data_IF_149348200665
#
_entry.id   IF_149348200665
#
_cell.length_a   1.000
_cell.length_b   1.000
_cell.length_c   1.000
_cell.angle_alpha   90.00
_cell.angle_beta   90.00
_cell.angle_gamma   90.00
#
_symmetry.space_group_name_H-M   'P 1'
#
loop_
_entity.id
_entity.type
_entity.pdbx_description
1 polymer ?
#
# COMPACT_ATOMS: atom_id res chain seq x y z
N UNK A 1 -20.83 -0.77 -0.47
CA UNK A 1 -19.90 -1.30 1.01
C UNK A 1 -19.96 -2.75 1.50
N UNK A 2 -18.47 -3.76 1.15
CA UNK A 2 -18.25 -4.71 1.95
C UNK A 2 -18.06 -5.12 3.29
N UNK A 3 -18.17 -5.77 4.22
CA UNK A 3 -17.29 -6.26 5.44
C UNK A 3 -17.05 -7.42 5.27
N UNK A 4 -15.95 -7.68 5.98
CA UNK A 4 -15.06 -8.97 6.06
C UNK A 4 -15.01 -9.13 7.69
N UNK A 5 -15.08 -10.18 8.33
CA UNK A 5 -15.23 -10.58 9.34
C UNK A 5 -14.08 -10.51 10.22
N UNK A 6 -13.84 -9.89 11.35
CA UNK A 6 -12.79 -9.06 12.48
C UNK A 6 -13.28 -9.28 13.93
N UNK A 7 -11.78 -10.02 14.52
CA UNK A 7 -12.24 -10.49 15.96
C UNK A 7 -13.18 -9.55 16.63
N UNK A 8 -13.27 -8.07 16.37
CA UNK A 8 -14.04 -7.16 17.41
C UNK A 8 -15.02 -6.24 16.36
N UNK A 9 -14.91 -6.62 15.13
CA UNK A 9 -15.46 -5.64 14.07
C UNK A 9 -15.71 -6.42 12.39
N UNK A 10 -15.56 -5.27 11.94
CA UNK A 10 -15.56 -5.02 10.23
C UNK A 10 -15.09 -4.80 9.53
N UNK A 11 -13.57 -5.30 8.71
CA UNK A 11 -12.96 -4.41 7.44
C UNK A 11 -13.40 -4.17 6.74
N UNK A 12 -13.87 -2.55 6.47
CA UNK A 12 -14.56 -1.84 5.31
C UNK A 12 -13.35 -1.87 4.13
N UNK A 13 -14.13 -2.47 3.33
CA UNK A 13 -13.78 -2.48 1.74
C UNK A 13 -14.78 -1.90 1.04
N UNK A 14 -14.00 -1.74 -0.83
CA UNK A 14 -15.04 -1.86 -1.68
C UNK A 14 -14.39 -1.99 -2.81
N UNK A 15 -14.65 -2.96 -3.72
CA UNK A 15 -14.32 -3.22 -4.95
C UNK A 15 -14.82 -2.23 -6.06
N UNK A 16 -13.82 -2.03 -7.17
CA UNK A 16 -14.04 -0.81 -8.26
C UNK A 16 -12.89 -1.69 -9.53
N UNK A 17 -13.28 -0.46 -10.65
CA UNK A 17 -12.69 -1.00 -11.82
C UNK A 17 -13.12 -1.87 -12.93
N UNK A 18 -12.42 -3.56 -13.31
CA UNK A 18 -13.25 -3.90 -14.16
C UNK A 18 -13.39 -5.64 -13.66
N UNK A 19 -14.61 -6.12 -13.42
CA UNK A 19 -15.06 -7.01 -13.29
C UNK A 19 -13.96 -8.79 -13.80
N UNK A 20 -13.69 -9.11 -13.54
CA UNK A 20 -13.03 -10.37 -13.81
C UNK A 20 -11.98 -9.76 -14.61
N UNK A 21 -11.04 -8.59 -14.50
CA UNK A 21 -10.06 -8.37 -14.52
C UNK A 21 -8.86 -9.56 -14.50
N UNK A 22 -7.76 -9.25 -14.54
CA UNK A 22 -7.00 -11.00 -14.24
C UNK A 22 -5.80 -10.46 -13.49
N UNK A 23 -5.52 -9.40 -13.15
CA UNK A 23 -4.96 -8.43 -12.30
C UNK A 23 -6.27 -7.78 -10.89
N UNK A 24 -5.62 -7.79 -10.06
CA UNK A 24 -5.84 -6.80 -8.68
C UNK A 24 -5.12 -6.54 -7.90
N UNK A 25 -5.60 -5.25 -7.37
CA UNK A 25 -4.96 -4.29 -6.37
C UNK A 25 -5.67 -3.77 -5.29
N UNK A 26 -5.01 -4.06 -4.55
CA UNK A 26 -5.28 -3.90 -2.97
C UNK A 26 -4.84 -2.34 -2.68
N UNK A 27 -5.79 -1.70 -2.45
CA UNK A 27 -5.28 -0.33 -1.89
C UNK A 27 -5.80 -0.12 -0.40
N UNK A 28 -4.83 0.47 0.49
CA UNK A 28 -4.87 0.39 2.15
C UNK A 28 -4.91 2.06 2.44
N UNK A 29 -5.60 2.22 3.10
CA UNK A 29 -5.73 3.92 3.19
C UNK A 29 -6.80 4.07 5.06
N UNK A 30 -6.55 5.05 5.34
CA UNK A 30 -7.03 5.48 6.55
C UNK A 30 -8.14 6.48 6.36
N UNK A 31 -9.14 6.66 7.04
CA UNK A 31 -10.02 8.06 7.03
C UNK A 31 -11.24 7.75 6.38
N UNK A 32 -11.79 9.01 6.05
CA UNK A 32 -12.96 9.03 5.06
C UNK A 32 -13.25 8.37 3.92
N UNK A 33 -11.68 8.88 3.32
CA UNK A 33 -11.45 8.10 1.83
C UNK A 33 -11.59 7.31 1.22
N UNK A 34 -10.99 6.05 2.67
CA UNK A 34 -10.23 5.33 2.39
C UNK A 34 -10.59 4.11 1.28
N UNK A 35 -12.01 3.62 1.46
CA UNK A 35 -12.77 2.92 0.17
C UNK A 35 -13.30 3.63 -1.38
N UNK A 36 -12.64 4.86 -1.34
CA UNK A 36 -13.32 5.70 -2.57
C UNK A 36 -12.15 5.61 -4.07
N UNK A 37 -12.29 5.50 -4.97
CA UNK A 37 -11.43 5.40 -6.05
C UNK A 37 -10.52 6.71 -5.96
N UNK A 38 -9.28 6.24 -6.27
CA UNK A 38 -8.35 7.84 -5.75
C UNK A 38 -8.36 8.48 -7.25
N UNK A 39 -8.54 8.18 -8.51
CA UNK A 39 -9.26 8.79 -10.12
C UNK A 39 -9.79 7.55 -10.62
N UNK A 40 -11.24 8.11 -10.68
CA UNK A 40 -11.49 6.78 -11.57
C UNK A 40 -11.37 7.31 -13.12
N UNK A 41 -10.90 8.64 -13.58
CA UNK A 41 -10.68 8.45 -14.87
C UNK A 41 -9.32 7.60 -15.05
N UNK A 42 -8.44 7.58 -14.38
CA UNK A 42 -7.00 6.88 -14.16
C UNK A 42 -7.58 5.26 -14.64
N UNK A 43 -8.29 4.87 -13.31
CA UNK A 43 -8.87 3.56 -13.23
C UNK A 43 -9.13 3.44 -14.00
N UNK A 44 -10.08 4.05 -14.90
CA UNK A 44 -11.25 3.16 -16.43
C UNK A 44 -9.78 2.76 -17.33
N UNK A 45 -8.74 3.51 -17.04
CA UNK A 45 -7.44 3.13 -18.31
C UNK A 45 -7.15 1.99 -18.32
N UNK A 46 -7.13 1.47 -17.03
CA UNK A 46 -6.80 0.14 -16.90
C UNK A 46 -7.49 -1.37 -16.74
N UNK A 47 -7.14 -2.41 -16.92
CA UNK A 47 -8.18 -3.86 -17.18
C UNK A 47 -7.83 -3.94 -15.56
N UNK A 48 -8.27 -3.57 -14.48
CA UNK A 48 -7.66 -4.25 -13.11
C UNK A 48 -8.96 -3.93 -12.40
N UNK A 49 -8.93 -5.10 -11.30
CA UNK A 49 -9.66 -4.85 -10.29
C UNK A 49 -8.89 -4.16 -9.17
N UNK A 50 -9.96 -3.26 -8.33
CA UNK A 50 -9.20 -2.18 -7.25
C UNK A 50 -10.24 -2.98 -5.87
N UNK A 51 -9.49 -3.41 -4.84
CA UNK A 51 -10.24 -4.09 -4.01
C UNK A 51 -9.69 -2.15 -2.59
N UNK A 52 -10.33 -1.40 -2.82
CA UNK A 52 -9.80 -0.57 -1.30
C UNK A 52 -10.57 -1.00 -0.18
N UNK A 53 -9.42 -0.68 1.06
CA UNK A 53 -9.60 -1.38 2.15
C UNK A 53 -9.19 -0.10 3.15
N UNK A 54 -10.12 0.40 4.12
CA UNK A 54 -10.11 1.24 4.82
C UNK A 54 -9.55 0.24 6.39
N UNK A 55 -8.73 0.71 6.66
CA UNK A 55 -8.22 0.62 8.29
C UNK A 55 -7.85 1.93 9.09
N UNK A 56 -8.72 1.32 10.84
CA UNK A 56 -8.09 2.64 11.13
C UNK A 56 -7.10 2.77 12.03
N UNK A 57 -6.83 3.69 12.35
CA UNK A 57 -5.16 4.39 12.91
C UNK A 57 -4.86 3.85 14.08
N UNK A 58 -5.77 3.71 15.18
CA UNK A 58 -5.02 3.06 16.07
C UNK A 58 -4.46 1.24 15.86
N UNK A 59 -4.68 0.55 14.73
CA UNK A 59 -4.64 -0.25 14.39
C UNK A 59 -3.07 -0.78 13.51
N UNK A 60 -2.95 0.75 13.63
CA UNK A 60 -1.91 0.67 12.89
C UNK A 60 -0.30 1.07 13.93
N UNK A 61 -0.68 1.28 15.05
CA UNK A 61 0.37 2.06 15.39
C UNK A 61 1.62 1.18 16.73
N UNK A 62 1.17 -0.20 16.65
CA UNK A 62 2.48 -1.05 16.94
C UNK A 62 2.55 -1.98 15.97
N UNK A 63 4.07 -2.29 15.47
CA UNK A 63 4.07 -3.03 14.55
C UNK A 63 3.60 -4.54 14.83
N UNK A 64 4.13 -5.49 13.85
CA UNK A 64 3.62 -7.16 14.47
C UNK A 64 5.42 -7.38 14.35
N UNK A 65 5.27 -7.44 16.03
CA UNK A 65 6.51 -8.35 16.59
C UNK A 65 6.28 -10.03 16.60
N UNK A 66 7.05 -10.70 16.47
CA UNK A 66 7.22 -12.18 16.60
C UNK A 66 7.18 -12.58 17.68
N UNK A 67 5.58 -13.04 18.11
CA UNK A 67 5.11 -13.73 19.28
C UNK A 67 3.96 -12.53 20.20
N UNK A 68 3.69 -12.20 19.50
CA UNK A 68 2.42 -10.76 20.15
C UNK A 68 1.18 -11.03 19.80
N UNK A 69 0.13 -11.00 19.86
CA UNK A 69 -1.04 -10.19 19.29
C UNK A 69 -0.88 -8.73 18.99
N UNK A 70 -0.04 -8.49 18.69
CA UNK A 70 -0.42 -6.60 18.03
C UNK A 70 -1.45 -6.12 17.22
N UNK A 71 -1.89 -5.40 17.29
CA UNK A 71 -2.80 -4.93 16.54
C UNK A 71 -2.77 -4.66 14.66
N UNK A 72 -1.64 -4.27 14.53
CA UNK A 72 -0.88 -4.58 13.17
C UNK A 72 -0.89 -5.83 12.40
N UNK A 73 -0.83 -6.76 13.77
CA UNK A 73 -0.03 -8.06 13.47
C UNK A 73 -1.42 -9.30 12.88
N UNK A 74 -2.72 -8.28 13.80
CA UNK A 74 -4.02 -8.87 13.56
C UNK A 74 -4.69 -8.69 11.99
N UNK A 75 -4.44 -7.07 11.91
CA UNK A 75 -4.82 -6.32 10.55
C UNK A 75 -3.82 -7.26 9.39
N UNK A 76 -2.90 -7.50 9.37
CA UNK A 76 -1.88 -8.23 8.66
C UNK A 76 -2.86 -9.80 8.38
N UNK A 77 -3.20 -10.36 9.36
CA UNK A 77 -3.44 -11.96 9.05
C UNK A 77 -5.26 -11.75 8.42
N UNK A 78 -5.86 -10.27 8.79
CA UNK A 78 -6.88 -10.62 7.95
C UNK A 78 -6.85 -9.62 6.60
N UNK A 79 -6.29 -8.99 6.40
CA UNK A 79 -5.84 -8.60 5.05
C UNK A 79 -5.33 -9.86 3.84
N UNK A 80 -4.41 -11.01 4.38
CA UNK A 80 -3.84 -11.77 4.21
C UNK A 80 -5.44 -12.58 3.74
N UNK A 81 -6.14 -13.21 4.76
CA UNK A 81 -7.22 -13.73 4.09
C UNK A 81 -8.33 -12.97 3.33
N UNK A 82 -8.16 -11.90 2.88
CA UNK A 82 -9.63 -11.07 2.21
C UNK A 82 -8.10 -11.37 1.04
N UNK A 83 -7.15 -10.99 0.79
CA UNK A 83 -6.64 -11.16 -0.51
C UNK A 83 -6.82 -12.47 -1.11
N UNK A 84 -6.67 -13.67 0.15
CA UNK A 84 -6.42 -14.75 -0.80
C UNK A 84 -8.41 -14.79 -1.00
N UNK A 85 -9.03 -14.28 -0.62
CA UNK A 85 -10.34 -14.20 -0.88
C UNK A 85 -10.72 -14.20 -2.53
N UNK A 86 -10.31 -12.77 -2.15
CA UNK A 86 -11.01 -11.45 -3.34
C UNK A 86 -10.21 -11.69 -4.42
N UNK A 87 -8.94 -12.54 -4.90
CA UNK A 87 -8.10 -12.71 -5.96
C UNK A 87 -7.09 -14.21 -5.71
N UNK A 88 -8.23 -15.24 -5.37
CA UNK A 88 -7.25 -17.00 -5.06
C UNK A 88 -6.56 -17.50 -6.44
N UNK A 89 -5.32 -17.56 -5.97
CA UNK A 89 -4.25 -18.10 -6.85
C UNK A 89 -3.85 -16.97 -7.93
N UNK A 90 -4.11 -16.19 -7.81
CA UNK A 90 -3.53 -14.49 -8.33
C UNK A 90 -2.48 -13.60 -7.40
N UNK A 91 -1.29 -13.44 -8.68
CA UNK A 91 -0.47 -12.45 -8.09
C UNK A 91 -0.89 -11.01 -8.18
N UNK A 92 -0.66 -10.24 -6.94
CA UNK A 92 -1.22 -9.27 -6.68
C UNK A 92 -0.86 -7.86 -6.40
N UNK A 93 -0.97 -6.66 -6.39
CA UNK A 93 -0.62 -5.41 -6.37
C UNK A 93 -1.05 -4.58 -4.88
N UNK A 94 -0.65 -4.23 -4.38
CA UNK A 94 -0.62 -3.76 -3.10
C UNK A 94 -0.02 -2.36 -2.87
N UNK A 95 -1.08 -1.42 -2.72
CA UNK A 95 -0.62 -0.01 -2.25
C UNK A 95 -0.91 0.58 -1.17
N UNK A 96 -0.03 1.19 0.00
CA UNK A 96 -0.36 1.85 1.07
C UNK A 96 0.25 3.31 1.15
N UNK A 97 -0.58 4.16 1.41
CA UNK A 97 -0.61 5.33 1.56
C UNK A 97 -0.54 5.98 3.12
N UNK A 98 0.29 6.75 3.10
CA UNK A 98 0.65 7.19 4.35
C UNK A 98 1.20 6.23 5.54
N UNK A 99 -0.13 6.22 7.07
CA UNK A 99 0.07 5.26 7.97
C UNK A 99 -0.20 3.29 7.38
N UNK A 100 -0.70 3.93 6.49
CA UNK A 100 -1.10 2.07 5.88
C UNK A 100 -0.14 1.55 4.49
N UNK A 101 1.27 2.87 4.50
CA UNK A 101 2.13 2.03 4.12
C UNK A 101 3.17 0.82 4.99
N UNK A 102 3.58 1.00 6.49
CA UNK A 102 4.05 0.17 6.80
C UNK A 102 3.24 -1.35 6.42
N UNK A 103 1.96 -1.52 6.84
CA UNK A 103 1.04 -2.67 6.66
C UNK A 103 1.07 -3.27 5.32
N UNK A 104 0.82 -2.50 4.20
CA UNK A 104 0.88 -2.94 2.98
C UNK A 104 2.26 -3.49 2.92
N UNK A 105 3.87 -3.43 3.67
CA UNK A 105 5.18 -3.85 3.66
C UNK A 105 4.85 -5.04 4.18
N UNK A 106 4.34 -5.37 5.40
CA UNK A 106 4.16 -6.35 6.05
C UNK A 106 3.01 -7.54 5.58
N UNK A 107 2.12 -7.07 4.82
CA UNK A 107 1.57 -7.68 4.11
C UNK A 107 2.45 -8.33 2.65
N UNK A 108 2.76 -7.54 1.91
CA UNK A 108 3.70 -8.17 1.56
C UNK A 108 4.90 -9.10 1.37
N UNK A 109 5.36 -8.94 2.91
CA UNK A 109 6.05 -9.82 3.32
C UNK A 109 5.36 -11.29 3.50
N UNK A 110 4.37 -11.17 4.32
CA UNK A 110 3.64 -12.18 4.57
C UNK A 110 3.24 -13.36 3.78
N UNK A 111 3.17 -12.08 2.26
CA UNK A 111 2.68 -13.01 1.41
C UNK A 111 3.37 -13.84 0.81
N UNK A 112 4.32 -13.38 0.40
CA UNK A 112 5.43 -13.88 -0.17
C UNK A 112 5.44 -13.40 -1.39
N UNK A 113 5.92 -14.20 -2.75
CA UNK A 113 5.57 -14.02 -3.88
C UNK A 113 4.29 -14.13 -4.69
N UNK A 114 3.00 -14.10 -3.52
CA UNK A 114 1.43 -14.03 -4.43
C UNK A 114 1.52 -12.07 -4.16
N UNK A 115 2.49 -11.51 -3.35
CA UNK A 115 2.28 -9.92 -3.71
C UNK A 115 3.76 -9.44 -4.46
N UNK A 116 3.61 -9.46 -5.81
CA UNK A 116 4.86 -8.78 -6.43
C UNK A 116 5.13 -7.73 -6.62
N UNK A 117 4.23 -6.85 -6.61
CA UNK A 117 4.33 -5.44 -6.67
C UNK A 117 3.88 -4.97 -5.64
N UNK A 118 4.26 -3.99 -4.88
CA UNK A 118 4.36 -2.69 -3.63
C UNK A 118 4.61 -1.24 -4.11
N UNK A 119 3.69 -0.24 -3.98
CA UNK A 119 3.42 1.03 -4.17
C UNK A 119 3.50 1.12 -2.86
N UNK A 120 4.03 2.36 -1.93
CA UNK A 120 4.15 3.02 -1.02
C UNK A 120 4.27 4.78 -1.41
N UNK A 121 2.89 5.92 -0.70
CA UNK A 121 2.84 6.83 -0.74
C UNK A 121 2.72 7.51 0.28
N UNK A 122 3.79 8.51 0.60
CA UNK A 122 3.94 9.69 1.21
C UNK A 122 4.42 8.85 2.23
N UNK A 123 4.65 7.88 2.76
CA UNK A 123 5.11 7.45 3.89
C UNK A 123 6.58 7.87 4.21
N UNK A 124 6.46 8.40 6.02
CA UNK A 124 7.58 8.45 6.25
C UNK A 124 8.48 7.16 6.98
N UNK A 125 9.82 7.61 6.82
CA UNK A 125 10.94 6.38 7.14
C UNK A 125 10.80 6.48 9.14
N UNK A 126 10.77 5.31 9.67
CA UNK A 126 10.68 5.48 11.28
C UNK A 126 11.63 6.52 12.12
N UNK A 127 11.36 7.04 12.58
CA UNK A 127 11.82 7.79 13.37
C UNK A 127 12.84 7.72 14.45
N UNK A 128 12.35 6.52 15.49
CA UNK A 128 13.11 5.88 16.38
C UNK A 128 13.88 4.22 15.84
N UNK A 129 14.75 4.20 16.68
CA UNK A 129 15.73 2.85 16.01
C UNK A 129 15.28 1.75 16.60
N UNK A 130 14.10 1.54 17.26
CA UNK A 130 13.52 0.25 17.71
C UNK A 130 12.90 -0.27 16.39
N UNK A 131 11.82 0.71 15.76
CA UNK A 131 11.13 0.33 14.98
C UNK A 131 12.37 0.28 14.06
N UNK A 132 13.30 1.12 13.46
CA UNK A 132 14.32 0.59 12.00
C UNK A 132 14.66 -0.54 12.28
N UNK A 133 15.11 -1.04 13.25
CA UNK A 133 16.01 -2.63 13.66
C UNK A 133 14.51 -3.15 13.74
N UNK A 134 13.28 -3.21 13.71
CA UNK A 134 12.62 -4.26 13.29
C UNK A 134 12.11 -4.24 11.94
N UNK A 135 12.35 -3.26 11.31
CA UNK A 135 11.68 -2.75 9.72
C UNK A 135 12.90 -3.32 8.70
N UNK A 136 14.22 -3.33 9.34
CA UNK A 136 15.04 -3.72 7.80
C UNK A 136 15.25 -4.95 7.51
N UNK A 137 14.88 -5.89 8.78
CA UNK A 137 15.28 -7.32 8.25
C UNK A 137 14.20 -7.67 7.69
N UNK A 138 12.84 -7.18 7.43
CA UNK A 138 11.72 -7.60 6.95
C UNK A 138 12.26 -6.13 5.36
N UNK A 139 12.53 -5.58 5.27
CA UNK A 139 12.85 -4.85 3.70
C UNK A 139 13.46 -5.77 3.10
N UNK A 140 14.59 -6.06 3.88
CA UNK A 140 15.88 -7.06 3.20
C UNK A 140 15.35 -8.71 2.55
N UNK A 141 14.01 -8.83 3.16
CA UNK A 141 13.50 -10.23 2.61
C UNK A 141 11.95 -10.18 1.74
N UNK A 142 12.03 -8.93 1.65
CA UNK A 142 10.98 -8.44 0.59
C UNK A 142 11.07 -8.88 -0.81
N UNK A 143 10.20 -9.90 -1.15
CA UNK A 143 10.28 -10.21 -2.61
C UNK A 143 10.00 -9.56 -3.66
N UNK A 144 9.20 -8.66 -3.27
CA UNK A 144 7.91 -7.46 -4.27
C UNK A 144 8.91 -6.45 -4.62
N UNK A 145 8.32 -6.05 -6.06
CA UNK A 145 9.25 -4.44 -6.62
C UNK A 145 8.48 -3.85 -6.05
N UNK A 146 9.82 -2.70 -5.00
CA UNK A 146 8.76 -1.89 -4.57
C UNK A 146 8.98 -0.54 -5.15
N UNK A 147 7.51 0.37 -5.88
CA UNK A 147 7.70 1.55 -5.99
C UNK A 147 7.68 2.71 -4.49
N UNK A 148 8.29 3.46 -4.13
CA UNK A 148 8.47 4.70 -3.11
C UNK A 148 8.42 5.70 -3.30
N UNK A 149 6.87 6.54 -3.62
CA UNK A 149 6.64 8.00 -3.73
C UNK A 149 6.39 8.53 -2.76
N UNK A 150 7.14 9.63 -2.85
CA UNK A 150 7.49 11.00 -1.60
C UNK A 150 7.52 12.23 -2.50
N UNK A 151 6.58 13.20 -1.53
CA UNK A 151 6.39 15.06 -2.14
C UNK A 151 7.60 15.77 -1.70
N UNK A 152 8.44 15.59 -2.35
CA UNK A 152 9.84 16.19 -2.12
C UNK A 152 10.10 16.98 -0.53
N UNK A 153 9.27 18.37 -0.51
CA UNK A 153 9.46 19.56 0.54
C UNK A 153 7.98 18.69 1.52
N UNK A 154 7.31 17.53 1.37
CA UNK A 154 5.98 17.33 2.41
C UNK A 154 6.77 16.69 3.42
N UNK A 155 5.91 16.09 4.58
CA UNK A 155 6.28 15.18 5.62
C UNK A 155 7.49 13.88 5.20
N UNK A 156 6.83 13.60 4.28
CA UNK A 156 7.45 11.92 3.55
C UNK A 156 8.37 12.88 2.48
N UNK A 157 9.87 13.14 2.61
CA UNK A 157 10.35 13.42 1.79
C UNK A 157 11.75 12.62 1.12
N UNK A 158 12.34 13.49 0.11
CA UNK A 158 13.49 12.50 -0.16
C UNK A 158 14.05 11.41 0.49
N UNK A 159 14.76 12.37 2.29
CA UNK A 159 15.82 11.36 3.19
C UNK A 159 14.82 10.31 2.91
N UNK A 160 13.59 10.12 3.56
CA UNK A 160 12.80 8.89 3.64
C UNK A 160 12.76 7.65 2.61
N UNK A 161 12.08 8.14 1.25
CA UNK A 161 12.17 7.89 -0.26
C UNK A 161 14.42 6.66 -0.06
N UNK A 162 15.14 7.31 0.52
CA UNK A 162 16.09 6.95 0.36
C UNK A 162 16.45 5.83 1.38
N UNK A 163 16.48 6.08 2.59
CA UNK A 163 15.82 5.34 3.64
C UNK A 163 15.05 3.98 2.90
N UNK A 164 14.08 3.72 2.63
CA UNK A 164 13.77 2.59 2.13
C UNK A 164 14.40 1.98 0.68
N UNK A 165 14.69 2.81 -0.40
CA UNK A 165 15.44 2.19 -1.39
C UNK A 165 16.82 1.69 -0.76
N UNK A 166 17.39 1.93 0.01
CA UNK A 166 18.85 1.76 0.39
C UNK A 166 18.44 0.30 0.89
N UNK A 167 17.56 -0.27 1.65
CA UNK A 167 17.13 -1.50 1.97
C UNK A 167 16.38 -2.55 1.06
N UNK A 168 15.82 -2.04 0.30
CA UNK A 168 15.04 -3.12 -0.58
C UNK A 168 15.88 -4.03 -1.59
N UNK A 169 15.93 -4.90 -1.84
CA UNK A 169 16.36 -5.51 -2.61
C UNK A 169 15.77 -5.11 -4.26
N UNK A 170 14.74 -4.96 -4.27
CA UNK A 170 13.79 -3.94 -5.52
C UNK A 170 13.36 -2.88 -5.40
N UNK A 171 13.93 -1.93 -5.23
CA UNK A 171 13.00 -0.39 -4.96
C UNK A 171 13.83 0.37 -5.47
N UNK A 172 12.67 1.22 -6.30
CA UNK A 172 12.73 2.46 -6.83
C UNK A 172 11.58 3.93 -6.26
N UNK A 173 13.15 4.78 -6.47
CA UNK A 173 11.99 6.21 -5.50
C UNK A 173 11.62 7.03 -6.67
N UNK A 174 10.41 7.93 -6.67
CA UNK A 174 9.63 8.94 -7.26
C UNK A 174 9.60 9.85 -6.14
N UNK A 175 10.12 11.17 -6.68
CA UNK A 175 10.46 12.21 -5.60
C UNK A 175 8.94 13.46 -7.06
N UNK A 176 8.23 13.78 -6.29
CA UNK A 176 7.13 14.09 -6.49
C UNK A 176 6.90 15.83 -5.97
N UNK A 177 7.08 16.72 -7.18
CA UNK A 177 7.44 18.22 -6.60
C UNK A 177 5.72 18.79 -6.28
N UNK A 178 5.92 19.56 -5.79
CA UNK A 178 4.60 20.72 -5.90
C UNK A 178 4.03 20.85 -6.80
N UNK A 179 4.46 21.36 -7.81
CA UNK A 179 4.15 22.18 -8.93
C UNK A 179 4.00 21.29 -10.21
N UNK A 180 4.35 19.88 -9.78
CA UNK A 180 3.73 18.61 -10.53
C UNK A 180 2.57 17.98 -10.09
N UNK A 181 1.82 18.06 -8.70
CA UNK A 181 0.73 17.35 -8.59
C UNK A 181 0.12 18.04 -7.52
N UNK A 182 -1.37 18.09 -7.48
CA UNK A 182 -1.95 18.39 -5.58
C UNK A 182 -1.54 18.06 -4.67
N UNK A 183 -0.64 19.12 -3.87
CA UNK A 183 -0.35 18.64 -2.27
C UNK A 183 -1.34 19.26 -1.70
N UNK A 184 -2.02 18.68 -0.62
CA UNK A 184 -2.65 19.19 0.23
C UNK A 184 -1.97 18.94 1.61
N UNK A 185 -1.92 20.12 1.91
CA UNK A 185 -0.81 20.36 3.70
C UNK A 185 0.86 20.25 3.28
N UNK A 186 1.04 20.08 1.90
CA UNK A 186 3.00 20.00 1.11
C UNK A 186 2.76 18.09 1.10
N UNK A 187 1.51 17.29 1.26
CA UNK A 187 1.57 15.85 1.18
C UNK A 187 1.17 15.46 0.01
N UNK A 188 2.00 14.75 -1.18
CA UNK A 188 1.68 13.52 -1.86
C UNK A 188 0.41 13.20 -1.23
N UNK A 189 -0.75 13.33 -2.53
CA UNK A 189 -1.89 12.42 -2.52
C UNK A 189 -1.92 11.01 -3.18
N UNK A 190 -2.35 10.51 -3.14
CA UNK A 190 -2.79 9.27 -3.65
C UNK A 190 -3.76 9.66 -5.58
N UNK A 191 -4.00 10.52 -5.13
CA UNK A 191 -4.89 10.70 -6.86
C UNK A 191 -4.06 11.50 -7.26
N UNK A 192 -3.34 11.92 -7.12
CA UNK A 192 -2.10 12.96 -8.14
C UNK A 192 -1.26 12.23 -9.05
N UNK A 193 -0.37 11.02 -7.84
CA UNK A 193 0.23 10.02 -8.42
C UNK A 193 -0.47 8.36 -8.97
N UNK A 194 -1.60 8.46 -8.94
CA UNK A 194 -2.36 7.59 -9.25
C UNK A 194 -1.87 6.52 -10.50
N UNK A 195 -1.83 7.58 -11.59
CA UNK A 195 -1.51 6.82 -13.00
C UNK A 195 0.16 5.89 -12.93
N UNK A 196 0.81 6.47 -11.87
CA UNK A 196 2.13 5.97 -12.03
C UNK A 196 2.10 5.21 -11.03
N UNK A 197 1.65 5.46 -9.98
CA UNK A 197 1.55 3.74 -9.01
C UNK A 197 0.58 2.35 -10.06
N UNK A 198 -0.70 3.11 -10.90
CA UNK A 198 -1.15 1.53 -11.32
C UNK A 198 -0.26 1.13 -12.70
N UNK A 199 0.71 1.93 -12.81
CA UNK A 199 1.35 1.39 -14.11
C UNK A 199 2.64 0.56 -13.14
N UNK A 200 3.08 0.55 -12.05
CA UNK A 200 3.22 -0.33 -11.45
C UNK A 200 3.58 -1.11 -10.48
N UNK A 201 1.75 -1.21 -9.65
CA UNK A 201 1.32 -2.37 -9.55
C UNK A 201 0.43 -3.45 -10.20
N UNK A 202 0.55 -2.82 -11.62
CA UNK A 202 -0.56 -3.71 -12.11
C UNK A 202 0.06 -3.52 -14.02
N UNK A 203 1.36 -3.88 -14.25
CA UNK A 203 2.43 -3.63 -15.61
C UNK A 203 1.12 -4.04 -16.56
N UNK A 204 1.25 -3.52 -17.65
CA UNK A 204 0.41 -4.63 -18.89
C UNK A 204 -1.26 -4.27 -19.11
N UNK A 205 -1.60 -3.82 -17.52
CA UNK A 205 -2.62 -3.82 -17.92
C UNK A 205 -3.48 -2.32 -18.55
N UNK A 206 -2.70 -1.68 -19.19
CA UNK A 206 -3.08 -0.36 -19.49
C UNK A 206 -3.93 -0.84 -21.02
N UNK A 207 -5.16 0.17 -21.32
CA UNK A 207 -6.11 -0.40 -22.38
C UNK A 207 -5.33 0.97 -23.72
N UNK A 208 -5.55 -0.03 -24.57
CA UNK A 208 -5.00 1.16 -25.99
C UNK A 208 -6.34 1.57 -25.89
#
# INVERSE_FOLDING_TARGET
MSLAPWLDGELGYRSFGTPGAPRAVFVLRTGDIATTDPDARVTSGFDVRIVAVGLDAPELEDPPVFGGQTPAGLTVEALKALLEREAPGATVGVVGERAAGPIALYLAAAMGGVVDRVAIVGVESPSDPLSRDLRTPLLDELAAEVLVVVGGDGPAGRSDATWYVDRLRAGTAEVVHPDQTGSVDGQVTLTSVWSRVLAHVAPGTERR
#
